data_IF_500158158250
#
_entry.id   IF_500158158250
#
_cell.length_a   1.000
_cell.length_b   1.000
_cell.length_c   1.000
_cell.angle_alpha   90.00
_cell.angle_beta   90.00
_cell.angle_gamma   90.00
#
_symmetry.space_group_name_H-M   'P 1'
#
loop_
_entity.id
_entity.type
_entity.pdbx_description
1 polymer ?
#
# COMPACT_ATOMS: atom_id res chain seq x y z
N UNK A 1 6.27 10.51 -10.89
CA UNK A 1 5.63 9.03 -11.63
C UNK A 1 5.15 9.94 -12.83
N UNK A 2 4.54 11.12 -12.90
CA UNK A 2 3.76 11.66 -14.05
C UNK A 2 4.48 11.77 -14.85
N UNK A 3 6.17 12.40 -15.03
CA UNK A 3 7.12 12.77 -15.92
C UNK A 3 7.92 11.15 -16.86
N UNK A 4 7.05 10.38 -15.89
CA UNK A 4 7.69 8.65 -16.24
C UNK A 4 6.67 8.06 -16.63
N UNK A 5 5.22 7.68 -17.28
CA UNK A 5 4.52 6.85 -17.38
C UNK A 5 4.72 5.69 -17.54
N UNK A 6 4.37 4.24 -16.77
CA UNK A 6 4.82 3.08 -16.81
C UNK A 6 6.22 2.74 -16.32
N UNK A 7 7.41 3.36 -15.97
CA UNK A 7 8.37 3.31 -15.62
C UNK A 7 8.34 2.60 -14.39
N UNK A 8 7.83 3.09 -13.36
CA UNK A 8 7.22 2.72 -11.85
C UNK A 8 6.40 1.72 -11.90
N UNK A 9 6.55 0.08 -10.53
CA UNK A 9 5.66 -0.48 -10.58
C UNK A 9 5.73 -0.83 -8.96
N UNK A 10 4.36 -0.86 -8.74
CA UNK A 10 3.48 -1.25 -7.06
C UNK A 10 3.22 -2.20 -6.87
N UNK A 11 3.85 -2.55 -5.95
CA UNK A 11 3.35 -4.60 -5.46
C UNK A 11 2.22 -4.43 -4.19
N UNK A 12 1.32 -5.08 -4.58
CA UNK A 12 0.35 -5.74 -3.42
C UNK A 12 0.49 -7.30 -2.66
N UNK A 13 -0.45 -7.75 -1.62
CA UNK A 13 -0.67 -8.56 -1.08
C UNK A 13 -1.45 -9.83 -1.87
N UNK A 14 -1.90 -9.18 -3.57
CA UNK A 14 -2.35 -10.28 -4.20
C UNK A 14 -3.64 -9.17 -5.12
N UNK A 15 -4.30 -9.40 -5.98
CA UNK A 15 -4.98 -9.10 -7.19
C UNK A 15 -6.39 -8.86 -6.10
N UNK A 16 -7.53 -7.62 -6.08
CA UNK A 16 -8.25 -7.68 -5.60
C UNK A 16 -8.29 -7.59 -3.89
N UNK A 17 -7.14 -7.27 -3.34
CA UNK A 17 -6.62 -7.07 -1.69
C UNK A 17 -6.97 -5.42 -1.71
N UNK A 18 -7.30 -4.72 -0.51
CA UNK A 18 -7.47 -3.63 -0.20
C UNK A 18 -5.82 -2.59 -0.93
N UNK A 19 -4.73 -3.55 -0.74
CA UNK A 19 -4.00 -2.97 -0.83
C UNK A 19 -3.36 -2.39 -2.63
N UNK A 20 -4.31 -3.55 -3.43
CA UNK A 20 -4.55 -3.62 -4.64
C UNK A 20 -5.17 -2.44 -5.25
N UNK A 21 -6.04 -2.00 -4.45
CA UNK A 21 -7.82 -1.21 -4.56
C UNK A 21 -6.54 0.07 -4.28
N UNK A 22 -5.94 -0.11 -3.25
CA UNK A 22 -4.79 1.44 -3.18
C UNK A 22 -4.46 2.10 -4.24
N UNK A 23 -3.76 1.19 -4.66
CA UNK A 23 -2.91 1.58 -6.25
C UNK A 23 -3.54 2.07 -7.07
N UNK A 24 -4.75 0.97 -7.42
CA UNK A 24 -5.63 1.73 -8.78
C UNK A 24 -6.15 2.53 -8.08
N UNK A 25 -6.64 3.46 -7.07
CA UNK A 25 -7.08 4.35 -7.05
C UNK A 25 -6.42 5.54 -6.78
N UNK A 26 -4.88 5.17 -6.58
CA UNK A 26 -4.26 6.60 -6.46
C UNK A 26 -3.85 6.72 -7.88
N UNK A 27 -3.75 5.77 -8.78
CA UNK A 27 -3.63 6.01 -10.62
C UNK A 27 -4.31 6.72 -11.12
N UNK A 28 -5.77 6.16 -10.78
CA UNK A 28 -7.05 7.40 -10.92
C UNK A 28 -6.64 8.51 -10.79
N UNK A 29 -6.83 9.00 -9.76
CA UNK A 29 -7.11 10.24 -8.61
C UNK A 29 -5.56 11.03 -8.92
N UNK A 30 -4.23 10.16 -8.87
CA UNK A 30 -3.21 10.96 -9.50
C UNK A 30 -2.84 11.08 -11.08
N UNK A 31 -3.39 10.69 -11.81
CA UNK A 31 -3.54 10.64 -13.05
C UNK A 31 -2.29 10.09 -13.88
N UNK A 32 -1.93 9.01 -13.01
CA UNK A 32 -0.60 8.13 -13.02
C UNK A 32 -0.53 6.81 -13.81
N UNK A 33 0.34 6.34 -14.20
CA UNK A 33 0.77 4.96 -14.87
C UNK A 33 1.45 4.21 -14.21
N UNK A 34 0.83 3.13 -13.74
CA UNK A 34 2.54 1.96 -12.54
C UNK A 34 1.33 0.85 -13.13
N UNK A 35 2.82 0.00 -13.41
CA UNK A 35 2.58 -1.29 -13.29
C UNK A 35 1.97 -2.29 -11.71
N UNK A 36 0.72 -2.82 -12.02
CA UNK A 36 0.94 -3.82 -10.72
C UNK A 36 1.43 -4.82 -10.77
N UNK A 37 2.19 -5.49 -9.71
CA UNK A 37 3.18 -6.36 -9.00
C UNK A 37 1.95 -7.67 -8.11
N UNK A 38 1.69 -8.47 -8.81
CA UNK A 38 0.22 -9.04 -7.18
C UNK A 38 1.24 -10.37 -6.64
N UNK A 39 1.34 -10.27 -5.19
CA UNK A 39 2.26 -11.02 -4.60
C UNK A 39 1.10 -12.45 -3.77
N UNK A 40 1.89 -12.72 -3.55
CA UNK A 40 0.29 -14.34 -2.52
C UNK A 40 1.14 -13.75 -1.08
N UNK A 41 0.89 -12.53 -0.80
CA UNK A 41 1.07 -11.87 1.16
C UNK A 41 1.82 -10.69 0.64
N UNK A 42 1.93 -10.43 2.19
CA UNK A 42 2.53 -8.31 2.12
C UNK A 42 4.18 -9.44 2.10
N UNK A 43 4.46 -10.85 2.64
CA UNK A 43 5.54 -10.73 2.45
C UNK A 43 7.08 -10.42 1.48
N UNK A 44 6.86 -11.48 0.91
CA UNK A 44 7.03 -11.63 -0.78
C UNK A 44 7.30 -10.37 -1.39
N UNK A 45 5.90 -9.68 -1.10
CA UNK A 45 6.06 -8.08 -2.35
C UNK A 45 7.49 -7.56 -0.79
N UNK A 46 7.13 -7.39 -0.05
CA UNK A 46 8.14 -6.77 0.95
C UNK A 46 9.05 -7.10 0.45
N UNK A 47 9.72 -8.34 0.36
CA UNK A 47 11.34 -8.75 -0.15
C UNK A 47 11.75 -8.11 -2.00
N UNK A 48 10.75 -8.12 -2.53
CA UNK A 48 11.02 -7.68 -3.76
C UNK A 48 11.21 -6.22 -3.58
N UNK A 49 10.86 -5.61 -2.92
CA UNK A 49 10.62 -4.09 -2.40
C UNK A 49 11.75 -3.86 -2.33
N UNK A 50 12.61 -4.38 -1.53
CA UNK A 50 14.24 -4.35 -0.65
C UNK A 50 15.00 -4.86 -1.72
N UNK A 51 14.87 -5.58 -2.45
CA UNK A 51 16.03 -6.07 -3.31
C UNK A 51 15.61 -5.15 -4.79
N UNK A 52 14.41 -4.07 -4.32
CA UNK A 52 14.81 -3.30 -5.69
C UNK A 52 13.72 -4.04 -7.11
N UNK A 53 13.11 -5.16 -6.69
CA UNK A 53 12.43 -5.19 -7.55
C UNK A 53 11.23 -4.93 -8.54
N UNK A 54 10.33 -3.72 -7.37
CA UNK A 54 9.12 -3.09 -7.44
C UNK A 54 9.62 -1.67 -6.83
N UNK A 55 9.13 -0.82 -7.32
CA UNK A 55 9.61 0.82 -7.23
C UNK A 55 8.75 0.99 -5.65
N UNK A 56 7.19 0.61 -5.65
CA UNK A 56 7.13 1.12 -4.15
C UNK A 56 5.95 -0.38 -3.61
N UNK A 57 5.43 -0.37 -2.54
CA UNK A 57 4.28 -1.38 -2.20
C UNK A 57 3.62 -0.21 -1.79
N UNK A 58 1.80 -1.18 -1.44
CA UNK A 58 0.66 -0.06 -0.68
C UNK A 58 0.77 -1.49 0.50
N UNK A 59 0.88 -1.75 1.48
CA UNK A 59 1.09 -2.39 2.90
C UNK A 59 0.22 -2.16 3.87
N UNK A 60 0.02 -2.94 4.50
CA UNK A 60 -0.51 -2.57 6.09
C UNK A 60 0.48 -2.08 6.85
N UNK A 61 0.47 -1.23 7.66
CA UNK A 61 0.96 -0.47 8.65
C UNK A 61 2.21 -1.68 9.86
N UNK A 62 1.06 -2.88 10.28
CA UNK A 62 1.88 -3.85 10.76
C UNK A 62 2.94 -4.75 10.22
N UNK A 63 3.16 -4.99 9.43
CA UNK A 63 4.27 -5.05 7.96
C UNK A 63 4.85 -4.53 7.81
N UNK A 64 4.49 -2.86 7.55
CA UNK A 64 6.00 -2.53 6.66
C UNK A 64 6.39 -1.68 7.82
N UNK A 65 5.60 -1.50 9.05
CA UNK A 65 6.58 -0.63 10.13
C UNK A 65 8.02 -1.40 10.73
N UNK A 66 8.36 -2.25 10.79
CA UNK A 66 9.85 -2.70 11.23
C UNK A 66 10.50 -2.65 10.50
N UNK A 67 10.19 -2.58 9.13
CA UNK A 67 11.31 -2.08 7.88
C UNK A 67 11.13 -0.29 7.78
N UNK A 68 10.53 0.24 8.33
CA UNK A 68 10.39 1.75 8.40
C UNK A 68 11.55 1.91 9.18
N UNK A 69 10.98 1.31 10.48
CA UNK A 69 11.59 1.75 11.88
C UNK A 69 13.04 1.01 11.48
N UNK A 70 13.61 -0.14 11.25
CA UNK A 70 15.01 -0.10 10.84
C UNK A 70 15.75 0.71 9.64
N UNK A 71 14.71 1.63 8.94
CA UNK A 71 15.61 2.59 7.78
C UNK A 71 15.39 1.82 6.75
N UNK A 72 15.41 0.78 6.36
CA UNK A 72 15.45 0.13 5.21
C UNK A 72 14.53 0.15 3.78
N UNK A 73 13.10 0.82 4.29
CA UNK A 73 12.21 1.74 3.40
C UNK A 73 11.67 2.68 3.93
N UNK A 74 11.39 3.83 3.07
CA UNK A 74 10.89 5.15 3.33
C UNK A 74 9.34 5.18 3.20
N UNK A 75 8.48 5.54 4.10
CA UNK A 75 7.32 6.40 3.93
C UNK A 75 6.57 7.51 3.20
N UNK A 76 6.11 7.09 2.54
CA UNK A 76 5.88 8.28 1.57
C UNK A 76 4.49 8.89 1.88
N UNK A 77 3.45 8.10 2.46
CA UNK A 77 2.14 8.51 2.83
C UNK A 77 1.32 6.93 3.19
N UNK A 78 0.38 7.86 4.06
CA UNK A 78 -0.80 6.82 4.94
C UNK A 78 -1.84 6.83 3.70
N UNK A 79 -3.10 6.12 3.41
CA UNK A 79 -4.65 5.60 2.90
C UNK A 79 -5.12 6.05 3.16
N UNK A 80 -5.84 6.01 4.97
CA UNK A 80 -6.11 7.24 5.48
C UNK A 80 -6.42 8.69 5.22
N UNK A 81 -7.93 8.99 5.91
CA UNK A 81 -8.21 10.36 5.41
C UNK A 81 -7.37 11.25 6.88
N UNK A 82 -6.66 10.45 7.90
CA UNK A 82 -6.20 11.70 8.74
C UNK A 82 -4.52 10.85 8.75
N UNK A 83 -3.84 11.45 9.52
CA UNK A 83 -2.21 10.65 9.68
C UNK A 83 -2.75 9.62 10.49
N UNK A 84 -1.87 8.89 11.15
CA UNK A 84 -1.73 7.71 11.87
C UNK A 84 -1.02 8.07 13.28
N UNK A 85 -1.11 7.65 14.49
CA UNK A 85 -0.51 7.97 15.71
C UNK A 85 0.68 7.35 15.67
N UNK A 86 0.63 5.71 15.06
CA UNK A 86 2.03 4.75 15.24
C UNK A 86 2.96 6.20 14.13
N UNK A 87 2.68 6.69 13.25
CA UNK A 87 3.89 7.12 12.39
C UNK A 87 3.13 8.66 11.96
N UNK A 88 3.11 9.93 13.35
CA UNK A 88 2.76 11.08 13.15
C UNK A 88 3.06 12.02 12.25
N UNK A 89 4.72 11.91 11.86
CA UNK A 89 5.25 12.61 10.58
C UNK A 89 4.94 11.89 9.23
N UNK A 90 4.17 11.02 8.91
CA UNK A 90 3.70 10.26 7.50
C UNK A 90 2.63 11.24 7.17
N UNK A 91 2.64 12.15 6.10
CA UNK A 91 1.47 12.60 5.41
C UNK A 91 0.24 11.54 4.94
N UNK A 92 -0.91 11.98 4.58
CA UNK A 92 -2.03 11.24 3.89
C UNK A 92 -1.75 11.57 2.97
N UNK A 93 -2.26 11.04 1.77
CA UNK A 93 -2.59 10.56 0.34
C UNK A 93 -3.46 11.80 0.01
N UNK A 94 -4.43 11.87 0.74
CA UNK A 94 -5.59 13.11 0.93
C UNK A 94 -5.24 14.61 1.08
N UNK A 95 -3.52 14.72 1.62
CA UNK A 95 -2.92 15.89 2.01
C UNK A 95 -2.78 16.46 0.40
N UNK A 96 -2.42 15.61 -0.44
CA UNK A 96 -2.09 15.90 -2.08
C UNK A 96 -3.30 15.66 -2.67
N UNK A 97 -3.97 14.65 -2.81
CA UNK A 97 -5.12 14.29 -3.46
C UNK A 97 -6.22 14.48 -2.64
N UNK A 98 -7.54 15.38 -2.29
CA UNK A 98 -8.25 15.34 -1.60
C UNK A 98 -9.39 14.48 -2.16
N UNK A 99 -10.19 13.70 -1.06
CA UNK A 99 -10.43 12.85 -1.12
C UNK A 99 -10.16 11.31 -1.13
N UNK A 100 -9.08 11.20 -1.15
CA UNK A 100 -8.29 9.65 -0.89
C UNK A 100 -9.02 9.04 0.13
N UNK A 101 -9.26 8.27 0.34
CA UNK A 101 -9.87 7.68 1.67
C UNK A 101 -9.94 5.63 1.46
N UNK A 102 -8.72 5.12 2.00
CA UNK A 102 -8.97 3.49 1.96
C UNK A 102 -8.07 3.28 3.33
N UNK A 103 -8.81 2.44 3.56
CA UNK A 103 -8.15 1.28 5.26
C UNK A 103 -8.55 0.03 5.00
N UNK A 104 -7.95 -0.76 5.05
CA UNK A 104 -7.82 -2.19 5.48
C UNK A 104 -8.90 -2.26 6.46
N UNK A 105 -9.98 -3.44 6.30
CA UNK A 105 -10.75 -4.23 7.05
C UNK A 105 -10.17 -5.80 6.86
N UNK A 106 -10.75 -6.38 8.33
CA UNK A 106 -10.71 -7.80 8.75
C UNK A 106 -11.81 -8.04 9.01
N UNK A 107 -12.42 -9.91 8.73
CA UNK A 107 -13.00 -10.37 9.36
C UNK A 107 -12.88 -11.80 10.25
N UNK A 108 -13.19 -12.27 10.96
CA UNK A 108 -13.51 -13.62 11.57
C UNK A 108 -14.53 -14.03 10.91
N UNK A 109 -14.13 -15.04 10.16
CA UNK A 109 -15.22 -16.11 9.75
C UNK A 109 -14.83 -17.24 10.15
N UNK A 110 -16.23 -18.44 10.15
CA UNK A 110 -16.04 -19.64 10.64
C UNK A 110 -16.93 -20.22 9.85
N UNK A 111 -16.88 -21.86 9.81
CA UNK A 111 -17.73 -22.48 8.97
C UNK A 111 -19.44 -22.46 9.63
N UNK A 112 -19.95 -22.32 8.51
CA UNK A 112 -21.63 -22.13 8.73
C UNK A 112 -22.55 -22.56 10.23
N UNK A 113 -22.05 -24.03 10.26
CA UNK A 113 -22.53 -24.66 11.19
C UNK A 113 -21.08 -25.05 12.45
N UNK A 114 -20.47 -23.75 12.67
CA UNK A 114 -19.97 -23.55 13.75
C UNK A 114 -20.98 -23.80 15.68
N UNK A 115 -20.41 -24.70 16.51
CA UNK A 115 -21.26 -24.28 18.05
C UNK A 115 -21.08 -23.13 18.36
#
# INVERSE_FOLDING_TARGET
>A
LKKNPGKYSFASAGAGTTLHLSGELFKIMAEVDMLHVPYRGGAPAMQDLLAGQVSMIFDNIPGALAQVRAGKVRPIAVTSATRTPVAPDTPTISETLVGFDIVSWTTLTGPAKLP
#
